data_IF_668989221533
#
_entry.id   IF_668989221533
#
_cell.length_a   1.000
_cell.length_b   1.000
_cell.length_c   1.000
_cell.angle_alpha   90.00
_cell.angle_beta   90.00
_cell.angle_gamma   90.00
#
_symmetry.space_group_name_H-M   'P 1'
#
loop_
_entity.id
_entity.type
_entity.pdbx_description
1 polymer ?
#
# COMPACT_ATOMS: atom_id res chain seq x y z
N UNK A 1 5.88 16.32 34.20
CA UNK A 1 5.33 15.62 34.22
C UNK A 1 4.63 16.07 32.37
N UNK A 2 5.63 15.88 31.69
CA UNK A 2 5.21 16.69 30.25
C UNK A 2 5.89 15.30 28.94
N UNK A 3 4.07 15.19 28.60
CA UNK A 3 4.52 14.36 27.11
C UNK A 3 5.34 12.90 27.33
N UNK A 4 4.20 11.98 27.03
CA UNK A 4 4.79 10.91 26.71
C UNK A 4 3.54 11.37 25.44
N UNK A 5 4.23 11.44 23.99
CA UNK A 5 4.00 11.03 22.78
C UNK A 5 2.86 9.88 22.71
N UNK A 6 1.38 9.64 22.71
CA UNK A 6 1.14 8.58 21.94
C UNK A 6 1.44 8.39 20.70
N UNK A 7 1.99 7.02 20.39
CA UNK A 7 2.33 6.54 19.22
C UNK A 7 1.34 6.96 18.18
N UNK A 8 1.43 7.70 17.27
CA UNK A 8 0.15 7.51 16.09
C UNK A 8 0.96 6.28 15.55
N UNK A 9 -0.42 5.68 14.80
CA UNK A 9 -0.52 4.51 14.55
C UNK A 9 -0.11 4.55 13.00
N UNK A 10 0.73 4.02 12.21
CA UNK A 10 1.11 3.60 10.94
C UNK A 10 0.29 4.10 9.88
N UNK A 11 0.60 5.42 9.36
CA UNK A 11 -0.70 6.92 8.92
C UNK A 11 -0.04 6.52 7.26
N UNK A 12 -0.80 5.87 6.55
CA UNK A 12 -0.56 5.57 5.26
C UNK A 12 -1.55 7.06 4.09
N UNK A 13 -0.85 7.62 3.24
CA UNK A 13 -1.30 8.27 2.22
C UNK A 13 -1.69 7.85 1.25
N UNK A 14 -2.53 7.49 0.35
CA UNK A 14 -2.45 7.00 -0.81
C UNK A 14 -3.09 7.80 -1.73
N UNK A 15 -2.22 7.86 -3.28
CA UNK A 15 -2.48 8.65 -4.24
C UNK A 15 -2.85 7.60 -5.40
N UNK A 16 -4.19 6.97 -5.43
CA UNK A 16 -4.55 5.95 -6.57
C UNK A 16 -5.13 7.25 -7.74
N UNK A 17 -4.30 6.12 -8.80
CA UNK A 17 -4.83 6.68 -10.28
C UNK A 17 -5.23 5.21 -10.99
N UNK A 18 -6.19 4.86 -11.02
CA UNK A 18 -6.84 4.01 -11.72
C UNK A 18 -7.81 4.21 -12.78
N UNK A 19 -7.75 3.37 -13.60
CA UNK A 19 -8.29 2.81 -14.85
C UNK A 19 -9.59 1.39 -14.86
N UNK A 20 -10.58 2.16 -14.97
CA UNK A 20 -11.69 1.41 -14.98
C UNK A 20 -12.42 0.55 -16.08
N UNK A 21 -12.52 -0.35 -16.36
CA UNK A 21 -12.84 -1.00 -17.75
C UNK A 21 -13.91 -1.67 -17.60
N UNK A 22 -15.11 -1.14 -17.67
CA UNK A 22 -16.33 -2.35 -17.57
C UNK A 22 -17.30 -2.29 -18.68
N UNK A 23 -17.67 -3.73 -18.38
CA UNK A 23 -18.45 -4.16 -19.81
C UNK A 23 -19.37 -4.09 -20.23
N UNK A 24 -20.71 -4.82 -21.00
CA UNK A 24 -21.51 -4.53 -21.11
C UNK A 24 -22.66 -5.09 -19.94
N UNK A 25 -23.85 -4.03 -19.36
CA UNK A 25 -24.77 -4.87 -18.31
C UNK A 25 -25.44 -6.09 -18.78
N UNK A 26 -24.99 -7.11 -18.35
CA UNK A 26 -25.68 -8.33 -18.56
C UNK A 26 -26.92 -8.66 -17.43
N UNK A 27 -28.14 -8.49 -17.19
CA UNK A 27 -29.17 -8.18 -16.93
C UNK A 27 -29.06 -7.51 -15.58
N UNK A 28 -29.00 -8.39 -14.52
CA UNK A 28 -28.42 -7.39 -13.03
C UNK A 28 -26.91 -7.46 -12.91
N UNK A 29 -26.13 -8.00 -13.88
CA UNK A 29 -24.43 -8.50 -13.40
C UNK A 29 -23.88 -7.13 -14.33
N UNK A 30 -22.77 -6.69 -14.19
CA UNK A 30 -21.70 -6.06 -15.08
C UNK A 30 -19.98 -6.34 -14.34
N UNK A 31 -19.75 -7.51 -14.95
CA UNK A 31 -18.00 -7.30 -14.52
C UNK A 31 -16.89 -6.43 -15.09
N UNK A 32 -15.97 -6.06 -14.04
CA UNK A 32 -15.26 -5.09 -14.70
C UNK A 32 -14.04 -5.32 -14.19
N UNK A 33 -12.74 -4.86 -14.84
CA UNK A 33 -11.53 -5.00 -14.77
C UNK A 33 -10.69 -3.20 -14.29
N UNK A 34 -10.39 -3.29 -13.17
CA UNK A 34 -9.51 -2.32 -13.13
C UNK A 34 -7.68 -2.57 -12.89
N UNK A 35 -7.25 -1.18 -13.38
CA UNK A 35 -5.96 -1.36 -13.83
C UNK A 35 -5.02 -0.06 -13.53
N UNK A 36 -3.83 0.05 -12.43
CA UNK A 36 -3.75 1.69 -12.47
C UNK A 36 -2.30 1.74 -11.34
N UNK A 37 -1.87 2.76 -11.44
CA UNK A 37 -0.90 3.20 -10.46
C UNK A 37 -1.37 3.70 -8.76
N UNK A 38 -0.67 3.50 -7.90
CA UNK A 38 -0.77 3.76 -6.46
C UNK A 38 0.48 4.54 -6.13
N UNK A 39 0.39 5.59 -5.67
CA UNK A 39 1.75 6.11 -5.02
C UNK A 39 1.18 6.03 -3.38
N UNK A 40 1.69 5.37 -2.33
CA UNK A 40 1.81 5.52 -1.07
C UNK A 40 2.89 6.08 -0.20
N UNK A 41 2.93 6.75 0.28
CA UNK A 41 3.13 7.66 1.10
C UNK A 41 3.12 7.30 2.59
N UNK A 42 4.27 6.74 3.51
CA UNK A 42 3.72 6.84 4.81
C UNK A 42 4.41 7.64 5.58
N UNK A 43 3.16 8.51 6.45
CA UNK A 43 3.33 9.57 7.50
C UNK A 43 4.20 9.56 8.12
N UNK A 44 3.97 7.94 9.17
CA UNK A 44 4.15 7.98 10.70
C UNK A 44 5.79 7.80 9.97
N UNK A 45 6.04 7.07 9.20
CA UNK A 45 7.85 6.38 9.26
C UNK A 45 8.63 7.49 9.39
N UNK A 46 9.51 7.47 10.67
CA UNK A 46 10.73 8.29 10.91
C UNK A 46 11.48 8.60 10.27
N UNK A 47 12.07 10.19 10.08
CA UNK A 47 13.20 10.77 8.77
C UNK A 47 14.16 9.77 8.76
N UNK A 48 14.53 9.68 7.71
CA UNK A 48 15.36 8.79 6.72
C UNK A 48 16.76 10.26 7.49
N UNK A 49 18.09 9.17 8.13
CA UNK A 49 19.04 9.93 8.75
C UNK A 49 18.22 10.14 10.40
N UNK A 50 17.68 9.77 11.14
CA UNK A 50 17.19 9.55 12.65
C UNK A 50 17.00 8.55 13.18
N UNK A 51 18.34 7.76 13.79
CA UNK A 51 18.50 6.60 14.16
C UNK A 51 18.07 7.05 15.52
N UNK A 52 16.95 6.59 16.22
CA UNK A 52 17.15 6.55 18.01
C UNK A 52 18.13 5.47 18.59
N UNK A 53 19.11 6.17 19.32
CA UNK A 53 19.97 5.07 19.74
C UNK A 53 19.39 3.83 20.83
N UNK A 54 18.08 3.65 20.92
CA UNK A 54 16.97 2.86 21.96
C UNK A 54 16.04 2.22 20.93
N UNK A 55 15.89 2.69 19.84
CA UNK A 55 15.35 1.33 18.66
C UNK A 55 15.99 0.44 18.72
N UNK A 56 15.50 -1.01 18.61
CA UNK A 56 15.87 -2.06 18.04
C UNK A 56 15.42 -2.23 16.43
N UNK A 57 15.38 -1.79 15.63
CA UNK A 57 15.22 -1.66 14.20
C UNK A 57 16.38 -1.29 13.23
N UNK A 58 16.94 -2.25 12.82
CA UNK A 58 18.03 -2.68 12.05
C UNK A 58 17.90 -2.56 10.66
N UNK A 59 16.44 -2.48 10.37
CA UNK A 59 15.85 -2.21 8.74
C UNK A 59 15.15 -1.02 8.64
N UNK A 60 15.22 -0.28 8.08
CA UNK A 60 13.95 1.04 7.78
C UNK A 60 14.16 0.92 6.31
N UNK A 61 12.77 0.92 5.99
CA UNK A 61 11.88 0.81 4.87
C UNK A 61 11.89 2.42 4.22
N UNK A 62 11.58 2.78 3.38
CA UNK A 62 12.07 4.00 1.88
C UNK A 62 10.43 4.12 2.42
N UNK A 63 10.03 5.65 2.83
CA UNK A 63 8.86 6.44 3.40
C UNK A 63 7.71 6.27 1.66
N UNK A 64 8.10 6.33 0.88
CA UNK A 64 7.21 6.14 -0.69
C UNK A 64 7.52 5.52 -1.15
N UNK A 65 5.99 4.98 -1.71
CA UNK A 65 5.90 3.51 -3.07
C UNK A 65 5.73 3.64 -4.07
N UNK A 66 5.58 3.31 -5.12
CA UNK A 66 4.78 3.11 -6.34
C UNK A 66 4.32 1.84 -6.29
N UNK A 67 3.02 2.00 -6.00
CA UNK A 67 2.32 -0.01 -6.33
C UNK A 67 1.64 0.37 -7.76
N UNK A 68 1.82 -0.87 -8.65
CA UNK A 68 1.08 -1.15 -9.71
C UNK A 68 0.22 -1.87 -9.13
N UNK A 69 -1.18 -1.23 -9.37
CA UNK A 69 -2.26 -2.49 -9.11
C UNK A 69 -3.11 -2.47 -10.35
N UNK A 70 -3.47 -3.88 -10.31
CA UNK A 70 -4.66 -4.46 -10.98
C UNK A 70 -5.68 -5.29 -10.17
N UNK A 71 -7.01 -5.14 -10.09
CA UNK A 71 -8.03 -5.77 -9.76
C UNK A 71 -9.38 -6.60 -10.98
N UNK A 72 -9.81 -6.80 -10.32
CA UNK A 72 -11.31 -7.03 -10.98
C UNK A 72 -12.54 -7.53 -10.22
N UNK A 73 -13.88 -7.28 -10.54
CA UNK A 73 -14.98 -7.11 -9.15
C UNK A 73 -16.26 -7.29 -10.69
N UNK A 74 -17.23 -7.43 -10.00
CA UNK A 74 -18.47 -6.89 -10.77
C UNK A 74 -19.46 -6.57 -9.97
N UNK A 75 -19.99 -5.39 -10.76
CA UNK A 75 -21.29 -4.62 -10.42
C UNK A 75 -22.35 -5.32 -10.52
N UNK A 76 -23.05 -5.77 -9.02
CA UNK A 76 -24.26 -6.61 -9.23
C UNK A 76 -25.46 -5.28 -8.45
N UNK A 77 -26.44 -5.19 -9.53
CA UNK A 77 -27.62 -4.13 -9.18
C UNK A 77 -28.40 -5.14 -8.34
N UNK A 78 -28.88 -4.76 -6.96
CA UNK A 78 -30.00 -5.29 -6.26
C UNK A 78 -31.11 -4.35 -5.77
N UNK A 79 -32.25 -4.60 -5.49
CA UNK A 79 -33.17 -3.58 -5.46
C UNK A 79 -33.07 -2.31 -4.57
N UNK A 80 -31.90 -2.59 -3.97
CA UNK A 80 -32.09 -1.03 -2.99
C UNK A 80 -30.41 -0.71 -2.97
N UNK A 81 -29.39 -1.56 -3.25
CA UNK A 81 -28.10 -0.79 -3.82
C UNK A 81 -27.38 -1.46 -4.23
N UNK A 82 -26.55 -1.25 -5.14
CA UNK A 82 -25.50 -1.82 -5.89
C UNK A 82 -24.33 -2.17 -4.83
N UNK A 83 -24.10 -3.60 -5.16
CA UNK A 83 -23.00 -4.77 -4.79
C UNK A 83 -22.37 -4.93 -5.18
N UNK A 84 -20.81 -4.43 -5.20
CA UNK A 84 -19.47 -4.97 -5.90
C UNK A 84 -18.49 -5.07 -5.46
N UNK A 85 -18.37 -6.22 -5.21
CA UNK A 85 -17.32 -6.96 -4.70
C UNK A 85 -16.10 -6.89 -5.68
N UNK A 86 -14.87 -6.59 -5.02
CA UNK A 86 -13.87 -6.34 -6.24
C UNK A 86 -12.64 -6.86 -5.49
N UNK A 87 -11.62 -7.80 -6.40
CA UNK A 87 -10.39 -8.12 -5.59
C UNK A 87 -9.11 -7.31 -6.50
N UNK A 88 -8.32 -6.82 -5.59
CA UNK A 88 -7.01 -5.59 -5.97
C UNK A 88 -5.95 -6.52 -5.49
N UNK A 89 -5.05 -6.51 -6.62
CA UNK A 89 -3.62 -6.77 -6.08
C UNK A 89 -2.57 -5.87 -6.45
N UNK A 90 -1.66 -5.80 -5.71
CA UNK A 90 -0.77 -4.31 -5.36
C UNK A 90 0.76 -4.97 -5.81
N UNK A 91 1.49 -4.30 -6.34
CA UNK A 91 2.84 -4.62 -6.27
C UNK A 91 3.36 -3.72 -6.18
N UNK A 92 4.36 -3.11 -5.63
CA UNK A 92 5.60 -2.29 -4.87
C UNK A 92 6.52 -2.49 -6.00
N UNK A 93 7.07 -1.07 -6.62
CA UNK A 93 7.74 -1.19 -7.80
C UNK A 93 9.11 -0.73 -7.35
N UNK A 94 9.16 0.03 -6.27
CA UNK A 94 10.46 0.85 -5.57
C UNK A 94 11.14 -0.53 -5.04
N UNK A 95 12.42 -0.51 -4.88
CA UNK A 95 13.07 -0.90 -4.09
C UNK A 95 12.89 -0.89 -2.51
N UNK A 96 12.64 -1.12 -1.41
CA UNK A 96 11.82 -0.46 -0.29
C UNK A 96 13.16 -0.41 0.61
N UNK A 97 14.58 -1.01 0.19
CA UNK A 97 15.18 -1.27 1.54
C UNK A 97 16.28 0.31 0.90
N UNK A 98 16.26 0.69 2.14
CA UNK A 98 17.38 2.02 2.69
C UNK A 98 18.86 1.61 2.16
N UNK A 99 19.64 1.72 1.42
CA UNK A 99 20.86 0.95 1.49
C UNK A 99 21.90 1.26 2.35
N UNK A 100 21.78 2.68 2.88
CA UNK A 100 22.21 3.15 3.87
C UNK A 100 21.91 2.64 5.30
N UNK A 101 22.57 0.98 5.59
CA UNK A 101 21.72 0.49 7.02
C UNK A 101 22.30 1.47 8.11
N UNK A 102 22.18 1.33 9.31
CA UNK A 102 22.55 1.59 10.58
C UNK A 102 24.30 2.07 10.63
N UNK A 103 25.19 3.06 10.30
CA UNK A 103 26.14 3.07 10.16
C UNK A 103 27.10 2.00 11.27
N UNK A 104 26.41 1.66 12.44
CA UNK A 104 26.83 0.76 13.69
C UNK A 104 27.04 -0.58 12.34
N UNK A 105 26.33 -1.59 11.81
CA UNK A 105 26.08 -2.60 11.44
C UNK A 105 25.73 -2.09 9.65
N UNK A 106 26.55 -1.69 8.94
CA UNK A 106 26.23 -2.70 7.53
C UNK A 106 25.96 -4.01 7.03
N UNK A 107 26.00 -4.80 7.39
CA UNK A 107 26.03 -6.38 7.02
C UNK A 107 24.45 -6.86 7.07
N UNK A 108 23.41 -6.10 7.68
CA UNK A 108 22.35 -6.35 7.80
C UNK A 108 21.37 -5.94 6.81
N UNK A 109 22.01 -4.50 6.17
CA UNK A 109 21.31 -4.03 5.23
C UNK A 109 22.09 -4.33 3.26
N UNK A 110 23.01 -4.99 3.75
CA UNK A 110 23.74 -5.58 2.76
C UNK A 110 23.15 -7.16 2.18
N UNK A 111 22.72 -7.77 3.14
CA UNK A 111 21.84 -8.91 3.02
C UNK A 111 20.87 -9.42 2.55
N UNK A 112 19.94 -7.69 2.43
CA UNK A 112 18.70 -7.88 1.75
C UNK A 112 18.92 -7.35 0.59
N UNK A 113 19.02 -7.80 -0.87
CA UNK A 113 19.18 -6.87 -1.89
C UNK A 113 18.07 -6.06 -2.64
N UNK A 114 17.01 -6.94 -2.45
CA UNK A 114 15.44 -6.27 -2.91
C UNK A 114 14.34 -6.68 -1.72
N UNK A 115 13.67 -5.65 -1.36
CA UNK A 115 12.53 -6.04 -0.81
C UNK A 115 11.47 -4.96 -1.62
N UNK A 116 10.37 -6.11 -2.00
CA UNK A 116 9.32 -5.68 -3.02
C UNK A 116 8.17 -5.74 -1.51
N UNK A 117 6.86 -5.02 -1.87
CA UNK A 117 5.67 -5.11 -1.41
C UNK A 117 4.72 -6.12 -1.96
N UNK A 118 3.80 -6.86 -1.76
CA UNK A 118 2.86 -7.07 -2.34
C UNK A 118 1.64 -7.39 -1.54
N UNK A 119 0.58 -6.79 -2.05
CA UNK A 119 -0.50 -6.48 -1.07
C UNK A 119 -2.02 -7.06 -2.05
N UNK A 120 -2.21 -8.09 -1.76
CA UNK A 120 -3.62 -8.12 -1.67
C UNK A 120 -4.75 -7.69 -0.87
N UNK A 121 -6.14 -6.77 -1.93
CA UNK A 121 -7.11 -6.56 -0.94
C UNK A 121 -8.12 -6.72 -1.57
N UNK A 122 -9.31 -7.66 -0.63
CA UNK A 122 -10.63 -7.40 -0.67
C UNK A 122 -11.58 -6.36 -0.61
N UNK A 123 -11.89 -5.60 -1.34
CA UNK A 123 -12.96 -4.27 -1.20
C UNK A 123 -14.60 -4.78 -1.72
N UNK A 124 -15.44 -4.22 -0.70
CA UNK A 124 -16.95 -4.23 -0.97
C UNK A 124 -17.23 -2.94 -1.10
N UNK A 125 -17.28 -2.52 -1.91
CA UNK A 125 -18.48 -1.37 -2.74
C UNK A 125 -19.92 -1.23 -2.69
N UNK A 126 -20.42 -0.64 -1.76
CA UNK A 126 -22.12 -0.48 -1.44
C UNK A 126 -22.30 1.14 -2.21
N UNK A 127 -22.69 0.78 -3.23
CA UNK A 127 -23.25 2.42 -3.76
C UNK A 127 -24.48 1.70 -3.99
#
# INVERSE_FOLDING_TARGET
NAANPVPLGPSFLDFPLHFKYRSDRVNNYRPYLLGGLNFRYDMSAKKSGKYDSESNEYVKFRRGDVYLEFGFGVDTYLRYFKFAPEIKFGVGLLNMIDPNGRVEHPEFANSISHARSYLIMLNFHFE
#
